data_IF_583108279936
#
_entry.id   IF_583108279936
#
_cell.length_a   1.000
_cell.length_b   1.000
_cell.length_c   1.000
_cell.angle_alpha   90.00
_cell.angle_beta   90.00
_cell.angle_gamma   90.00
#
_symmetry.space_group_name_H-M   'P 1'
#
loop_
_entity.id
_entity.type
_entity.pdbx_description
1 polymer ?
#
# COMPACT_ATOMS: atom_id res chain seq x y z
N UNK A 1 -1.01 12.20 26.82
CA UNK A 1 -0.80 11.44 25.74
C UNK A 1 0.84 10.32 26.18
N UNK A 2 0.36 8.77 25.49
CA UNK A 2 1.20 8.09 25.67
C UNK A 2 2.63 8.36 24.89
N UNK A 3 3.84 8.22 25.19
CA UNK A 3 5.02 8.73 24.78
C UNK A 3 5.20 8.26 23.56
N UNK A 4 5.44 6.86 22.91
CA UNK A 4 4.88 6.11 21.75
C UNK A 4 4.20 6.68 20.74
N UNK A 5 2.86 7.27 20.93
CA UNK A 5 2.06 7.87 20.28
C UNK A 5 2.74 8.94 19.82
N UNK A 6 3.00 9.91 20.47
CA UNK A 6 3.45 11.23 20.32
C UNK A 6 4.83 11.23 19.60
N UNK A 7 5.65 9.81 19.55
CA UNK A 7 6.93 9.99 18.99
C UNK A 7 6.65 9.13 17.06
N UNK A 8 5.15 8.35 16.98
CA UNK A 8 4.79 7.76 16.00
C UNK A 8 3.99 8.89 15.29
N UNK A 9 3.37 9.94 16.00
CA UNK A 9 3.05 11.38 15.50
C UNK A 9 4.00 12.17 15.21
N UNK A 10 4.86 12.29 15.48
CA UNK A 10 5.93 12.97 14.96
C UNK A 10 6.84 12.45 14.25
N UNK A 11 7.20 11.08 13.72
CA UNK A 11 7.71 10.62 12.77
C UNK A 11 6.83 10.63 11.76
N UNK A 12 5.79 10.28 11.47
CA UNK A 12 4.98 10.87 10.54
C UNK A 12 4.71 12.29 10.12
N UNK A 13 4.92 12.89 10.93
CA UNK A 13 4.88 14.66 10.68
C UNK A 13 6.33 14.91 10.16
N UNK A 14 7.43 14.39 10.54
CA UNK A 14 8.90 14.62 9.99
C UNK A 14 8.94 14.13 8.95
N UNK A 15 8.84 12.81 8.24
CA UNK A 15 8.66 11.94 7.16
C UNK A 15 7.96 12.80 6.06
N UNK A 16 6.41 13.74 6.54
CA UNK A 16 5.79 14.68 5.66
C UNK A 16 6.61 15.70 5.24
N UNK A 17 7.22 16.01 6.30
CA UNK A 17 8.72 17.50 5.97
C UNK A 17 9.93 17.01 5.17
N UNK A 18 10.17 15.78 5.30
CA UNK A 18 11.58 15.01 4.87
C UNK A 18 11.43 15.29 3.39
N UNK A 19 12.54 16.26 2.55
CA UNK A 19 13.52 16.01 1.31
C UNK A 19 14.03 15.53 1.01
N UNK A 20 14.39 14.99 -0.27
CA UNK A 20 14.90 13.96 -0.77
C UNK A 20 15.90 14.78 -2.05
N UNK A 21 16.92 14.61 -2.01
CA UNK A 21 17.93 15.13 -3.39
C UNK A 21 18.97 14.13 -3.68
N UNK A 22 18.82 12.94 -3.41
CA UNK A 22 19.17 11.59 -3.57
C UNK A 22 18.85 10.74 -5.31
N UNK A 23 18.14 11.45 -6.40
CA UNK A 23 17.26 11.35 -6.81
C UNK A 23 18.43 10.76 -8.06
N UNK A 24 18.58 10.02 -8.55
CA UNK A 24 20.06 9.65 -9.75
C UNK A 24 20.16 11.01 -10.50
N UNK A 25 21.75 11.17 -10.87
CA UNK A 25 21.95 12.03 -11.70
C UNK A 25 21.54 12.06 -13.36
N UNK A 26 21.24 10.45 -13.31
CA UNK A 26 20.59 10.60 -14.79
C UNK A 26 19.20 11.24 -14.75
N UNK A 27 18.53 10.85 -13.98
CA UNK A 27 17.02 11.89 -13.65
C UNK A 27 17.17 13.21 -13.98
N UNK A 28 18.26 13.79 -13.06
CA UNK A 28 18.32 15.39 -13.66
C UNK A 28 19.14 15.60 -15.29
N UNK A 29 19.92 14.72 -15.46
CA UNK A 29 20.29 14.78 -17.33
C UNK A 29 18.94 14.81 -17.88
N UNK A 30 18.22 13.46 -17.79
CA UNK A 30 17.06 13.70 -18.35
C UNK A 30 16.30 14.58 -18.61
N UNK A 31 15.87 15.49 -17.70
CA UNK A 31 15.15 16.59 -16.73
C UNK A 31 16.09 17.67 -18.15
N UNK A 32 17.54 17.83 -17.40
CA UNK A 32 17.92 19.00 -18.18
C UNK A 32 18.21 19.21 -19.54
N UNK A 33 17.86 17.49 -20.35
CA UNK A 33 17.87 17.47 -21.43
C UNK A 33 16.36 17.32 -22.21
N UNK A 34 15.60 17.16 -21.77
CA UNK A 34 14.13 17.51 -22.21
C UNK A 34 13.62 19.06 -21.97
N UNK A 35 14.32 19.90 -21.40
CA UNK A 35 14.12 21.55 -21.16
C UNK A 35 14.81 21.63 -22.53
N UNK A 36 15.88 21.38 -22.55
CA UNK A 36 16.51 21.93 -23.75
C UNK A 36 15.62 21.27 -25.09
N UNK A 37 15.13 20.38 -25.16
CA UNK A 37 14.57 19.84 -26.60
C UNK A 37 13.18 20.34 -26.47
N UNK A 38 12.67 20.66 -25.18
CA UNK A 38 11.31 21.46 -25.55
C UNK A 38 11.22 23.42 -25.55
N UNK A 39 12.73 23.88 -25.26
CA UNK A 39 13.09 25.08 -25.68
C UNK A 39 13.11 25.41 -27.05
N UNK A 40 13.44 24.30 -27.67
CA UNK A 40 13.98 24.01 -29.50
C UNK A 40 12.48 24.19 -30.16
N UNK A 41 11.77 23.63 -29.32
CA UNK A 41 10.20 23.69 -30.24
C UNK A 41 8.92 24.84 -29.56
N UNK A 42 9.90 26.25 -29.48
CA UNK A 42 9.21 27.39 -28.48
C UNK A 42 8.65 26.59 -26.84
N UNK A 43 8.76 25.75 -26.35
CA UNK A 43 7.97 25.61 -25.13
C UNK A 43 6.54 24.55 -25.32
N UNK A 44 6.67 24.09 -26.51
CA UNK A 44 4.65 23.31 -26.67
C UNK A 44 4.58 22.77 -25.71
N UNK A 45 5.18 22.02 -25.22
CA UNK A 45 4.81 20.75 -24.73
C UNK A 45 5.21 20.64 -22.86
N UNK A 46 4.50 19.97 -22.43
CA UNK A 46 4.17 19.97 -20.65
C UNK A 46 3.40 21.29 -20.38
N UNK A 47 2.69 20.89 -18.41
CA UNK A 47 2.30 22.54 -18.45
C UNK A 47 3.50 23.11 -17.76
N UNK A 48 2.73 24.12 -17.18
CA UNK A 48 3.34 24.84 -16.29
C UNK A 48 4.18 24.43 -14.98
N UNK A 49 3.22 23.56 -14.35
CA UNK A 49 3.87 22.68 -13.24
C UNK A 49 4.82 21.73 -13.39
N UNK A 50 4.73 21.23 -14.71
CA UNK A 50 6.07 20.38 -15.31
C UNK A 50 7.03 20.46 -15.57
N UNK A 51 7.25 21.98 -16.17
CA UNK A 51 8.22 22.71 -16.53
C UNK A 51 8.70 23.58 -15.22
N UNK A 52 8.21 23.45 -14.38
CA UNK A 52 8.80 24.15 -12.85
C UNK A 52 9.14 22.60 -12.07
N UNK A 53 8.79 21.68 -12.47
CA UNK A 53 9.26 20.71 -11.94
C UNK A 53 10.37 20.19 -12.49
N UNK A 54 10.70 19.95 -13.72
CA UNK A 54 11.77 20.10 -14.76
C UNK A 54 13.27 20.35 -14.28
N UNK A 55 12.54 21.90 -14.19
CA UNK A 55 13.91 22.87 -13.64
C UNK A 55 14.06 22.31 -12.17
N UNK A 56 13.70 21.88 -11.19
CA UNK A 56 13.89 21.81 -9.90
C UNK A 56 14.52 20.17 -9.63
N UNK A 57 14.23 19.36 -10.71
CA UNK A 57 14.55 18.00 -10.88
C UNK A 57 16.05 17.86 -11.59
N UNK A 58 16.15 18.75 -12.44
CA UNK A 58 17.53 19.58 -13.01
C UNK A 58 18.49 19.80 -12.70
N UNK A 59 18.04 20.60 -11.43
CA UNK A 59 19.07 21.32 -10.87
C UNK A 59 19.24 20.76 -9.44
N UNK A 60 18.61 19.75 -9.58
CA UNK A 60 18.92 18.71 -8.13
C UNK A 60 18.36 18.99 -6.45
N UNK A 61 17.12 20.30 -6.80
CA UNK A 61 16.35 20.83 -5.51
C UNK A 61 15.83 19.55 -4.99
N UNK A 62 15.62 20.17 -3.66
CA UNK A 62 15.12 18.63 -2.45
C UNK A 62 13.76 18.78 -3.19
N UNK A 63 12.90 17.30 -3.41
CA UNK A 63 11.75 16.93 -3.53
C UNK A 63 11.39 16.25 -2.37
N UNK A 64 9.57 16.78 -1.30
CA UNK A 64 9.34 16.44 -0.28
C UNK A 64 8.65 15.10 -0.78
N UNK A 65 8.40 14.08 0.57
CA UNK A 65 7.86 12.89 -0.10
C UNK A 65 6.59 13.03 -0.51
N UNK A 66 5.68 14.32 -0.33
CA UNK A 66 4.43 14.23 -1.31
C UNK A 66 4.61 13.99 -2.61
N UNK A 67 5.99 15.03 -3.26
CA UNK A 67 6.39 15.25 -3.99
C UNK A 67 7.05 14.38 -4.90
N UNK A 68 7.55 13.45 -3.84
CA UNK A 68 8.60 12.33 -4.58
C UNK A 68 7.18 11.12 -5.24
N UNK A 69 5.52 10.97 -4.15
CA UNK A 69 4.94 10.62 -4.80
C UNK A 69 3.76 10.66 -5.53
N UNK A 70 4.19 11.72 -6.63
CA UNK A 70 3.20 12.71 -7.31
C UNK A 70 4.07 12.10 -8.33
N UNK A 71 5.19 12.46 -8.44
CA UNK A 71 6.57 12.10 -9.63
C UNK A 71 6.34 10.66 -9.70
N UNK A 72 5.89 9.97 -9.23
CA UNK A 72 5.95 8.53 -9.13
C UNK A 72 4.69 8.04 -9.80
N UNK A 73 3.52 8.91 -9.71
CA UNK A 73 2.52 8.64 -10.11
C UNK A 73 2.13 9.15 -11.54
N UNK A 74 2.73 10.19 -11.89
CA UNK A 74 2.70 10.61 -12.64
C UNK A 74 3.49 10.22 -13.71
N UNK A 75 4.53 9.41 -13.54
CA UNK A 75 5.60 8.75 -14.46
C UNK A 75 5.09 7.75 -14.60
N UNK A 76 4.23 6.68 -13.40
CA UNK A 76 3.78 5.33 -14.37
C UNK A 76 2.77 5.35 -14.96
N UNK A 77 1.64 6.53 -15.24
CA UNK A 77 0.80 6.53 -16.37
C UNK A 77 1.26 7.17 -17.70
N UNK A 78 2.39 8.02 -17.45
CA UNK A 78 2.81 9.07 -18.71
C UNK A 78 4.00 7.87 -19.50
N UNK A 79 4.20 6.94 -18.73
CA UNK A 79 5.23 6.04 -19.60
C UNK A 79 4.51 5.57 -20.72
N UNK A 80 3.17 5.22 -20.75
CA UNK A 80 2.69 4.52 -22.28
C UNK A 80 2.80 5.81 -23.20
N UNK A 81 3.07 7.41 -22.96
CA UNK A 81 3.16 7.91 -23.71
C UNK A 81 4.43 8.15 -24.29
N UNK A 82 5.66 7.93 -23.56
CA UNK A 82 6.92 7.28 -23.95
C UNK A 82 7.69 6.61 -25.09
N UNK A 83 7.64 7.21 -25.96
CA UNK A 83 8.02 6.22 -27.84
C UNK A 83 9.70 6.55 -27.52
N UNK A 84 10.19 7.52 -26.79
CA UNK A 84 12.04 7.03 -27.09
C UNK A 84 12.37 8.50 -27.96
N UNK A 85 11.16 9.06 -29.21
CA UNK A 85 11.20 10.25 -29.44
C UNK A 85 10.87 11.73 -29.24
N UNK A 86 12.03 12.49 -28.88
CA UNK A 86 11.96 13.46 -28.70
C UNK A 86 11.28 15.05 -29.27
N UNK A 87 10.83 14.73 -30.54
CA UNK A 87 9.76 15.50 -31.17
C UNK A 87 8.37 15.15 -30.78
N UNK A 88 8.20 14.24 -29.90
CA UNK A 88 6.42 14.32 -29.56
C UNK A 88 6.65 14.58 -27.88
N UNK A 89 5.25 15.32 -27.75
CA UNK A 89 5.24 15.60 -26.18
C UNK A 89 5.03 14.78 -25.08
N UNK A 90 4.87 13.78 -25.68
CA UNK A 90 5.11 12.04 -24.93
C UNK A 90 6.55 11.84 -24.26
N UNK A 91 7.46 12.02 -24.86
CA UNK A 91 8.87 12.16 -24.07
C UNK A 91 9.09 12.90 -23.77
N UNK A 92 9.02 14.03 -24.08
CA UNK A 92 9.41 15.20 -23.56
C UNK A 92 9.10 15.25 -22.16
N UNK A 93 7.85 15.18 -22.51
CA UNK A 93 7.17 15.50 -20.72
C UNK A 93 7.38 14.70 -19.78
N UNK A 94 7.21 12.99 -20.45
CA UNK A 94 8.20 12.11 -19.49
C UNK A 94 9.59 12.45 -19.03
N UNK A 95 9.99 12.69 -19.83
CA UNK A 95 11.82 13.02 -19.26
C UNK A 95 11.82 14.64 -18.75
N UNK A 96 11.07 15.62 -18.62
CA UNK A 96 10.82 16.67 -18.27
C UNK A 96 10.68 15.95 -16.54
N UNK A 97 10.24 15.10 -16.22
CA UNK A 97 10.04 14.65 -14.75
C UNK A 97 10.78 13.42 -14.27
N UNK A 98 11.75 13.44 -15.29
CA UNK A 98 13.12 12.50 -14.89
C UNK A 98 13.11 11.43 -15.39
N UNK A 99 12.27 10.72 -16.42
CA UNK A 99 11.98 9.58 -17.34
C UNK A 99 12.65 8.05 -16.16
N UNK A 100 12.84 7.05 -16.86
CA UNK A 100 12.80 6.04 -15.81
C UNK A 100 14.22 5.69 -15.15
N UNK A 101 14.59 6.46 -14.72
CA UNK A 101 15.65 7.07 -13.77
C UNK A 101 14.59 7.44 -12.62
N UNK A 102 13.80 8.05 -12.91
CA UNK A 102 12.95 8.72 -11.79
C UNK A 102 12.09 8.29 -11.14
N UNK A 103 11.38 7.68 -12.32
CA UNK A 103 10.53 6.29 -12.11
C UNK A 103 10.69 5.45 -11.27
N UNK A 104 11.82 4.28 -11.31
CA UNK A 104 12.67 3.53 -10.90
C UNK A 104 13.23 4.31 -9.23
N UNK A 105 13.89 5.09 -9.05
CA UNK A 105 14.38 5.75 -8.22
C UNK A 105 12.62 6.17 -7.14
N UNK A 106 11.76 6.74 -7.71
CA UNK A 106 11.21 7.54 -6.76
C UNK A 106 10.18 6.25 -6.11
N UNK A 107 9.86 5.01 -7.27
CA UNK A 107 9.09 3.71 -6.58
C UNK A 107 9.69 3.05 -5.26
N UNK A 108 11.20 3.12 -5.74
CA UNK A 108 12.16 2.38 -4.45
C UNK A 108 12.17 3.59 -3.52
N UNK A 109 12.03 4.44 -3.51
CA UNK A 109 11.83 5.65 -2.44
C UNK A 109 11.21 5.28 -1.40
N UNK A 110 9.75 5.25 -2.09
CA UNK A 110 8.57 5.33 -1.87
C UNK A 110 8.35 3.86 -0.82
N UNK A 111 9.20 2.56 -1.28
CA UNK A 111 8.78 1.90 -0.17
C UNK A 111 10.01 1.74 0.89
N UNK A 112 11.29 2.37 0.34
CA UNK A 112 12.66 2.63 1.62
C UNK A 112 11.47 3.07 3.03
N UNK A 113 10.63 4.24 2.18
CA UNK A 113 10.53 5.20 3.12
C UNK A 113 9.25 4.61 4.16
N UNK A 114 8.06 3.75 3.39
CA UNK A 114 7.21 2.96 3.77
C UNK A 114 8.04 1.91 4.36
N UNK A 115 8.86 1.11 4.04
CA UNK A 115 9.51 0.10 4.91
C UNK A 115 10.25 0.78 6.10
N UNK A 116 10.99 2.14 5.91
CA UNK A 116 11.08 2.23 7.00
C UNK A 116 9.92 3.24 8.54
N UNK A 117 9.11 3.50 7.86
CA UNK A 117 7.75 3.47 8.46
C UNK A 117 7.62 2.02 9.45
N UNK A 118 7.78 0.76 8.57
CA UNK A 118 6.80 -0.51 9.09
C UNK A 118 8.22 -1.12 9.88
N UNK A 119 9.42 -1.00 10.05
CA UNK A 119 10.31 -1.74 10.89
C UNK A 119 11.42 -0.75 12.09
N UNK A 120 10.75 -0.71 13.35
CA UNK A 120 11.83 -0.50 14.03
C UNK A 120 11.85 -1.51 15.04
N UNK A 121 13.33 -2.48 15.23
CA UNK A 121 13.63 -3.21 16.45
C UNK A 121 14.14 -2.19 17.72
N UNK A 122 13.85 -2.79 18.93
CA UNK A 122 14.17 -2.15 20.19
C UNK A 122 15.53 -1.70 20.38
N UNK A 123 16.43 -1.16 19.60
CA UNK A 123 17.48 -0.78 19.77
C UNK A 123 17.97 0.02 18.18
N UNK A 124 16.87 -0.01 17.30
CA UNK A 124 17.26 0.76 15.74
C UNK A 124 17.94 0.37 15.01
N UNK A 125 17.84 -1.26 15.20
CA UNK A 125 18.61 -1.99 13.84
C UNK A 125 17.84 -2.43 12.31
N UNK A 126 18.02 -2.10 11.11
CA UNK A 126 16.95 -2.82 10.02
C UNK A 126 17.46 -3.93 10.18
N UNK A 127 16.66 -5.13 10.26
CA UNK A 127 17.25 -6.63 9.89
C UNK A 127 16.75 -7.18 8.60
N UNK A 128 18.10 -7.47 8.11
CA UNK A 128 17.90 -8.38 6.35
C UNK A 128 17.61 -10.04 6.66
N UNK A 129 16.51 -10.42 6.51
CA UNK A 129 16.94 -12.11 5.98
C UNK A 129 17.11 -12.80 4.56
N UNK A 130 17.20 -13.97 5.12
CA UNK A 130 17.97 -14.96 4.15
C UNK A 130 16.78 -15.60 3.17
N UNK A 131 17.30 -15.75 2.05
CA UNK A 131 16.23 -16.48 0.64
C UNK A 131 15.70 -17.51 0.88
N UNK A 132 14.38 -17.88 0.28
CA UNK A 132 13.57 -18.60 0.49
C UNK A 132 13.57 -19.98 0.33
N UNK A 133 12.96 -21.42 0.91
CA UNK A 133 12.53 -22.32 0.34
C UNK A 133 11.59 -22.73 -0.48
N UNK A 134 11.34 -23.99 -1.13
CA UNK A 134 10.50 -24.09 -2.44
C UNK A 134 9.44 -23.94 -1.74
N UNK A 135 8.28 -24.21 -2.68
CA UNK A 135 6.42 -23.70 -2.37
C UNK A 135 5.74 -24.85 -1.72
N UNK A 136 6.61 -26.34 -2.24
CA UNK A 136 6.26 -27.89 -2.04
C UNK A 136 6.36 -28.31 -0.73
N UNK A 137 7.57 -27.52 -0.07
CA UNK A 137 7.59 -28.33 1.01
C UNK A 137 7.03 -28.35 2.50
N UNK A 138 6.14 -29.64 3.16
CA UNK A 138 5.32 -29.51 3.83
C UNK A 138 5.99 -28.95 5.34
N UNK A 139 5.50 -28.43 6.40
CA UNK A 139 5.83 -27.70 7.80
C UNK A 139 5.32 -29.00 8.34
N UNK A 140 5.68 -29.61 9.47
CA UNK A 140 4.94 -30.54 10.11
C UNK A 140 4.86 -29.81 11.60
N UNK A 141 5.64 -28.84 11.90
CA UNK A 141 5.34 -28.07 13.19
C UNK A 141 5.44 -26.55 12.98
N UNK A 142 4.26 -26.16 12.67
CA UNK A 142 3.65 -24.59 12.39
C UNK A 142 4.28 -23.57 14.17
N UNK A 143 5.53 -23.41 13.94
CA UNK A 143 5.99 -22.29 15.19
C UNK A 143 5.57 -20.89 14.91
N UNK A 144 4.59 -20.67 14.79
CA UNK A 144 4.36 -19.21 14.59
C UNK A 144 4.73 -18.49 15.83
N UNK A 145 5.28 -17.74 15.94
CA UNK A 145 5.81 -16.28 16.30
C UNK A 145 5.16 -15.04 16.13
N UNK A 146 4.00 -14.16 16.82
CA UNK A 146 3.33 -13.59 16.19
C UNK A 146 1.68 -13.56 16.79
N UNK A 147 0.95 -12.38 16.39
CA UNK A 147 -0.60 -12.24 16.42
C UNK A 147 -1.38 -13.42 15.91
N UNK A 148 -1.05 -14.66 15.44
CA UNK A 148 -1.33 -15.61 14.62
C UNK A 148 -1.96 -16.93 16.39
N UNK A 149 -1.92 -16.07 17.16
CA UNK A 149 -2.29 -17.10 18.29
C UNK A 149 -3.55 -16.45 19.05
N UNK A 150 -4.59 -17.53 18.49
CA UNK A 150 -5.98 -17.44 19.05
C UNK A 150 -6.80 -18.09 18.50
N UNK A 151 -8.19 -18.67 18.82
CA UNK A 151 -9.45 -19.34 17.95
C UNK A 151 -10.12 -18.40 17.51
N UNK A 152 -9.66 -18.52 15.94
CA UNK A 152 -10.73 -18.06 15.08
C UNK A 152 -11.87 -18.83 14.62
N UNK A 153 -12.12 -19.70 14.92
CA UNK A 153 -13.76 -20.64 15.20
C UNK A 153 -14.71 -19.61 15.14
N UNK A 154 -14.49 -18.83 16.20
CA UNK A 154 -15.50 -18.11 16.37
C UNK A 154 -15.24 -16.02 16.71
N UNK A 155 -15.99 -15.30 16.30
CA UNK A 155 -15.95 -14.04 16.64
C UNK A 155 -15.10 -13.13 17.86
N UNK A 156 -14.97 -14.46 18.54
CA UNK A 156 -14.60 -13.66 20.56
C UNK A 156 -13.37 -14.47 20.61
N UNK A 157 -12.74 -15.21 19.82
CA UNK A 157 -11.99 -15.92 20.60
C UNK A 157 -10.37 -15.50 19.26
N UNK A 158 -10.95 -14.27 18.90
CA UNK A 158 -9.05 -13.89 17.58
C UNK A 158 -8.83 -12.61 18.46
N UNK A 159 -7.27 -12.88 18.68
CA UNK A 159 -6.94 -11.66 19.25
C UNK A 159 -5.62 -11.17 17.87
N UNK A 160 -5.75 -10.06 18.05
CA UNK A 160 -5.17 -8.85 17.15
C UNK A 160 -4.85 -7.38 17.67
N UNK A 161 -3.54 -7.63 16.98
CA UNK A 161 -2.73 -6.33 17.74
C UNK A 161 -3.76 -4.95 18.23
N UNK A 162 -3.07 -3.72 18.83
CA UNK A 162 -4.15 -2.62 19.47
C UNK A 162 -4.05 -2.09 18.11
N UNK A 163 -2.89 -2.00 17.07
CA UNK A 163 -3.15 -1.12 15.59
C UNK A 163 -4.35 -1.89 14.71
N UNK A 164 -4.16 -3.13 14.87
CA UNK A 164 -5.00 -3.92 13.21
C UNK A 164 -6.38 -3.18 14.19
N UNK A 165 -6.39 -3.72 15.53
CA UNK A 165 -7.84 -3.49 16.25
C UNK A 165 -8.51 -2.19 15.71
N UNK A 166 -7.61 -0.94 16.27
CA UNK A 166 -8.34 0.40 15.50
C UNK A 166 -8.88 0.09 14.25
N UNK A 167 -7.80 -0.28 13.15
CA UNK A 167 -8.04 -0.22 11.63
C UNK A 167 -9.72 -1.27 11.56
N UNK A 168 -9.95 -2.33 12.50
CA UNK A 168 -11.00 -2.70 11.88
C UNK A 168 -12.25 -2.52 12.73
N UNK A 169 -11.69 -1.85 14.16
CA UNK A 169 -13.09 -0.91 14.30
C UNK A 169 -13.42 0.16 13.15
N UNK A 170 -12.60 1.08 12.51
CA UNK A 170 -12.99 2.13 11.83
C UNK A 170 -13.46 1.60 10.49
N UNK A 171 -13.28 0.30 9.88
CA UNK A 171 -13.19 -0.46 9.08
C UNK A 171 -15.21 -0.81 9.28
N UNK A 172 -15.28 -1.22 10.71
CA UNK A 172 -16.48 -2.03 11.19
C UNK A 172 -17.22 -0.29 10.97
N UNK A 173 -16.78 0.90 11.72
CA UNK A 173 -18.06 1.72 12.10
C UNK A 173 -18.30 2.77 10.65
N UNK A 174 -16.93 3.12 9.61
CA UNK A 174 -17.58 3.12 8.42
C UNK A 174 -18.30 2.21 7.27
N UNK A 175 -18.61 1.16 7.55
CA UNK A 175 -19.13 0.72 6.92
C UNK A 175 -20.68 0.34 7.27
N UNK A 176 -21.01 0.48 8.34
CA UNK A 176 -22.24 0.40 9.17
C UNK A 176 -22.60 1.19 9.30
N UNK A 177 -22.26 2.60 9.05
CA UNK A 177 -22.58 4.34 8.86
C UNK A 177 -22.95 4.13 7.69
N UNK A 178 -22.13 3.85 6.52
CA UNK A 178 -22.83 3.52 5.01
C UNK A 178 -23.73 2.52 4.77
N UNK A 179 -23.53 1.92 5.15
CA UNK A 179 -24.64 0.41 4.71
C UNK A 179 -25.66 0.02 5.74
N UNK A 180 -25.49 0.04 6.94
CA UNK A 180 -26.05 -1.21 8.06
C UNK A 180 -27.92 -0.60 7.96
N UNK A 181 -28.02 0.58 8.10
CA UNK A 181 -30.18 0.86 7.68
C UNK A 181 -30.43 0.28 6.01
N UNK A 182 -29.76 0.50 5.14
CA UNK A 182 -29.72 0.11 3.83
C UNK A 182 -29.49 -1.49 3.89
N UNK A 183 -29.23 -1.79 4.17
CA UNK A 183 -29.08 -3.52 4.33
C UNK A 183 -29.79 -4.24 5.02
N UNK A 184 -29.80 -3.58 6.51
CA UNK A 184 -30.67 -4.06 7.40
C UNK A 184 -30.35 -5.15 8.80
N UNK A 185 -28.59 -5.19 8.28
CA UNK A 185 -27.74 -5.89 8.89
C UNK A 185 -26.65 -5.23 8.65
N UNK A 186 -25.17 -5.49 9.86
CA UNK A 186 -24.06 -4.74 9.26
C UNK A 186 -22.84 -5.54 10.16
N UNK A 187 -21.90 -5.20 10.03
CA UNK A 187 -20.66 -5.78 10.58
C UNK A 187 -20.06 -5.73 11.89
N UNK A 188 -19.40 -6.47 12.62
CA UNK A 188 -18.94 -5.83 14.12
C UNK A 188 -17.68 -6.13 14.17
N UNK A 189 -16.78 -5.12 15.00
CA UNK A 189 -15.19 -5.73 14.87
C UNK A 189 -14.99 -7.12 15.06
N UNK A 190 -15.87 -7.66 16.32
CA UNK A 190 -15.85 -9.45 16.24
C UNK A 190 -15.20 -10.56 14.81
N UNK A 191 -16.35 -10.09 14.19
CA UNK A 191 -16.58 -10.29 12.33
C UNK A 191 -14.76 -10.45 11.85
N UNK A 192 -14.44 -9.00 11.62
CA UNK A 192 -13.82 -8.73 11.46
C UNK A 192 -12.38 -8.85 11.82
N UNK A 193 -12.42 -9.50 13.09
CA UNK A 193 -11.18 -9.31 13.75
C UNK A 193 -10.59 -11.42 13.38
N UNK A 194 -12.03 -11.97 13.37
CA UNK A 194 -12.01 -13.34 12.84
C UNK A 194 -11.70 -13.29 11.47
N UNK A 195 -12.13 -12.79 10.85
CA UNK A 195 -11.59 -12.96 9.07
C UNK A 195 -9.80 -12.32 9.00
N UNK A 196 -9.84 -11.40 9.64
CA UNK A 196 -8.54 -11.18 10.17
C UNK A 196 -7.66 -11.98 10.34
N UNK A 197 -7.77 -12.59 11.51
CA UNK A 197 -7.15 -14.02 11.91
C UNK A 197 -6.96 -14.73 10.45
N UNK A 198 -8.28 -15.32 10.12
CA UNK A 198 -7.92 -16.24 9.06
C UNK A 198 -7.27 -16.26 8.39
N UNK A 199 -6.92 -14.62 7.50
CA UNK A 199 -5.91 -13.66 6.94
C UNK A 199 -4.73 -14.29 7.43
N UNK A 200 -4.21 -13.99 8.67
CA UNK A 200 -3.03 -14.19 9.06
C UNK A 200 -2.55 -15.95 8.98
N UNK A 201 -3.36 -16.38 9.25
CA UNK A 201 -3.64 -17.85 9.25
C UNK A 201 -3.08 -18.79 7.47
N UNK A 202 -4.20 -18.20 6.91
CA UNK A 202 -3.46 -18.39 5.04
C UNK A 202 -2.20 -17.82 4.81
N UNK A 203 -2.03 -16.54 5.36
CA UNK A 203 -0.43 -16.08 4.75
C UNK A 203 0.36 -17.31 5.29
N UNK A 204 0.90 -17.95 6.38
CA UNK A 204 1.58 -18.42 6.62
C UNK A 204 1.60 -20.01 5.79
N UNK A 205 0.33 -20.13 5.26
CA UNK A 205 0.40 -21.90 4.53
C UNK A 205 -0.08 -21.07 3.07
N UNK A 206 -0.44 -20.54 2.89
CA UNK A 206 -0.43 -19.97 1.37
C UNK A 206 -0.91 -18.20 1.21
N UNK A 207 0.04 -17.65 0.72
CA UNK A 207 -0.11 -16.32 -0.37
C UNK A 207 0.47 -15.85 -1.51
N UNK A 208 0.45 -14.69 -2.01
CA UNK A 208 0.47 -14.44 -2.79
C UNK A 208 1.79 -13.74 -2.93
N UNK A 209 3.08 -14.18 -3.49
CA UNK A 209 4.90 -13.99 -3.29
C UNK A 209 4.58 -12.14 -3.63
N UNK A 210 4.08 -11.29 -3.83
CA UNK A 210 3.97 -10.30 -4.12
C UNK A 210 3.50 -9.56 -2.85
N UNK A 211 3.15 -9.76 -2.03
CA UNK A 211 2.24 -9.26 -0.78
C UNK A 211 3.54 -9.94 0.66
N UNK A 212 3.94 -9.58 1.01
CA UNK A 212 5.20 -9.67 2.05
C UNK A 212 4.45 -9.11 3.14
N UNK A 213 3.16 -8.62 3.50
CA UNK A 213 3.20 -8.02 5.00
C UNK A 213 1.72 -9.32 5.28
N UNK A 214 1.42 -9.66 6.60
CA UNK A 214 0.72 -10.74 6.90
C UNK A 214 -0.69 -9.68 6.83
N UNK A 215 -0.41 -8.36 7.56
CA UNK A 215 -1.38 -8.06 8.01
C UNK A 215 -2.08 -7.56 7.42
N UNK A 216 -1.65 -6.61 5.74
CA UNK A 216 -1.45 -6.49 4.57
C UNK A 216 -2.97 -7.69 4.20
N UNK A 217 -2.21 -8.55 3.76
CA UNK A 217 -2.78 -9.86 3.58
C UNK A 217 -4.50 -10.11 4.51
N UNK A 218 -4.05 -10.45 5.33
CA UNK A 218 -5.71 -10.09 6.35
C UNK A 218 -6.09 -9.28 6.13
N UNK A 219 -5.93 -7.79 6.25
CA UNK A 219 -6.63 -6.80 5.58
C UNK A 219 -7.53 -6.40 3.82
N UNK A 220 -6.47 -7.15 2.75
CA UNK A 220 -7.25 -7.46 2.12
C UNK A 220 -8.47 -8.41 1.79
N UNK A 221 -8.36 -9.40 2.96
CA UNK A 221 -9.24 -10.74 2.80
C UNK A 221 -10.66 -10.21 3.82
N UNK A 222 -10.40 -9.12 5.00
CA UNK A 222 -11.04 -8.55 5.63
C UNK A 222 -12.17 -7.29 4.05
N UNK A 223 -11.31 -6.64 3.64
CA UNK A 223 -11.76 -6.20 2.44
C UNK A 223 -12.76 -7.01 1.49
N UNK A 224 -12.02 -8.35 1.10
CA UNK A 224 -12.94 -8.70 0.60
C UNK A 224 -14.47 -9.34 1.37
N UNK A 225 -14.15 -9.73 2.41
CA UNK A 225 -15.25 -9.94 3.43
C UNK A 225 -16.30 -8.79 3.52
N UNK A 226 -15.75 -7.51 3.36
CA UNK A 226 -17.01 -6.29 3.70
C UNK A 226 -17.73 -6.34 2.08
N UNK A 227 -16.82 -6.43 0.96
CA UNK A 227 -17.32 -6.61 -0.19
C UNK A 227 -18.67 -7.79 -0.41
N UNK A 228 -17.80 -8.93 0.03
CA UNK A 228 -19.38 -9.97 0.00
C UNK A 228 -20.70 -9.64 0.94
N UNK A 229 -20.29 -8.72 1.81
CA UNK A 229 -21.70 -8.12 2.95
C UNK A 229 -22.27 -7.14 2.07
N UNK A 230 -21.92 -6.43 1.46
CA UNK A 230 -22.33 -5.23 1.15
C UNK A 230 -22.92 -5.61 -0.12
N UNK A 231 -22.77 -6.78 -0.92
CA UNK A 231 -22.82 -6.88 -2.45
C UNK A 231 -24.21 -8.36 -2.61
N UNK A 232 -23.83 -9.13 -1.31
CA UNK A 232 -24.72 -10.48 -0.97
C UNK A 232 -23.88 -11.64 -1.78
N UNK A 233 -22.78 -11.61 -2.67
CA UNK A 233 -21.78 -12.14 -3.20
C UNK A 233 -20.07 -11.70 -3.14
N UNK A 234 -19.39 -12.75 -3.12
CA UNK A 234 -18.21 -12.59 -3.55
C UNK A 234 -17.60 -11.89 -4.72
N UNK A 235 -16.40 -11.13 -4.64
CA UNK A 235 -15.72 -10.75 -5.88
C UNK A 235 -14.92 -11.88 -6.76
N UNK A 236 -14.42 -12.61 -5.83
CA UNK A 236 -14.06 -14.23 -6.23
C UNK A 236 -15.05 -14.59 -5.64
N UNK A 237 -15.54 -15.61 -6.64
CA UNK A 237 -16.47 -16.79 -6.62
C UNK A 237 -16.04 -17.84 -5.76
N UNK A 238 -14.55 -18.09 -5.62
CA UNK A 238 -13.88 -19.23 -4.74
C UNK A 238 -13.42 -18.53 -3.49
N UNK A 239 -14.13 -17.15 -3.03
CA UNK A 239 -14.09 -17.13 -1.98
C UNK A 239 -15.36 -17.42 -0.84
N UNK A 240 -14.95 -18.35 -0.25
CA UNK A 240 -16.26 -19.15 0.67
C UNK A 240 -16.10 -19.11 2.34
N UNK A 241 -14.55 -19.17 2.25
CA UNK A 241 -13.71 -19.44 3.92
C UNK A 241 -14.26 -19.07 5.04
N UNK A 242 -15.35 -17.45 4.70
CA UNK A 242 -15.82 -16.84 5.74
C UNK A 242 -17.09 -16.75 6.15
N UNK A 243 -17.77 -17.29 5.49
CA UNK A 243 -19.72 -17.45 4.93
C UNK A 243 -20.52 -17.89 6.12
N UNK A 244 -19.27 -18.57 7.28
CA UNK A 244 -19.90 -18.48 8.82
C UNK A 244 -19.62 -17.50 9.58
N UNK A 245 -19.18 -16.53 9.37
CA UNK A 245 -18.95 -15.38 10.04
C UNK A 245 -20.07 -14.07 9.19
N UNK A 246 -20.78 -14.55 8.18
CA UNK A 246 -22.24 -14.05 7.92
C UNK A 246 -22.95 -13.39 9.23
N UNK A 247 -23.60 -11.90 8.83
CA UNK A 247 -24.68 -11.51 9.55
C UNK A 247 -25.80 -12.54 8.94
N UNK A 248 -26.53 -12.97 9.98
CA UNK A 248 -28.22 -13.87 10.05
C UNK A 248 -28.82 -13.75 8.78
N UNK A 249 -29.42 -12.23 8.69
CA UNK A 249 -29.76 -11.55 7.20
C UNK A 249 -28.92 -11.58 6.31
N UNK A 250 -27.92 -12.25 5.92
CA UNK A 250 -27.06 -11.91 4.69
C UNK A 250 -27.34 -13.45 3.50
N UNK A 251 -27.63 -13.56 2.71
CA UNK A 251 -27.96 -14.16 1.73
C UNK A 251 -27.08 -15.37 1.45
N UNK A 252 -25.82 -15.52 1.62
CA UNK A 252 -24.75 -16.29 2.23
C UNK A 252 -24.42 -16.79 3.16
N UNK A 253 -25.29 -16.29 4.62
CA UNK A 253 -25.08 -16.72 5.97
C UNK A 253 -25.06 -18.27 6.03
N UNK A 254 -24.76 -19.42 6.86
CA UNK A 254 -24.86 -20.17 7.26
C UNK A 254 -25.88 -20.28 8.27
N UNK A 255 -25.64 -18.99 8.93
CA UNK A 255 -26.36 -18.93 10.18
C UNK A 255 -28.10 -18.82 9.41
N UNK A 256 -28.91 -19.74 9.84
CA UNK A 256 -30.33 -19.46 9.49
C UNK A 256 -31.14 -19.45 11.16
#
# INVERSE_FOLDING_TARGET
MKYATVMTKLRAIVVKFETYTDYPKSASNNAARAIRENEKINNKCATQTGKVRAQQIAQKKPLSFNTVKRVFSYLKRAKAYDTGDYTKCGTISYNLWGGDSMLRWSESKIKQVEQQLAEIGERGGVRKSPKAPKSDTPNPRPKGKGTAKGDASTSRGAKVSKQDLKTLQKKSDDFNKRYKKKLGYGVTVGQLKAVFQRGLGAFNTSHSPRIKSPSRWAFARVNAYLYLVKNGRPQNPKYTTDYDLLPKKHPKSTKK
#
